data_IF_803790127576
#
_entry.id   IF_803790127576
#
_cell.length_a   1.000
_cell.length_b   1.000
_cell.length_c   1.000
_cell.angle_alpha   90.00
_cell.angle_beta   90.00
_cell.angle_gamma   90.00
#
_symmetry.space_group_name_H-M   'P 1'
#
loop_
_entity.id
_entity.type
_entity.pdbx_description
1 polymer ?
#
# COMPACT_ATOMS: atom_id res chain seq x y z
N UNK A 1 -34.44 -5.34 44.62
CA UNK A 1 -34.77 -3.68 44.46
C UNK A 1 -33.18 -2.85 44.18
N UNK A 2 -32.31 -3.29 44.47
CA UNK A 2 -31.31 -2.36 44.08
C UNK A 2 -30.58 -3.08 42.56
N UNK A 3 -30.58 -4.76 42.41
CA UNK A 3 -30.29 -4.88 40.84
C UNK A 3 -30.91 -4.98 39.83
N UNK A 4 -32.48 -4.71 39.63
CA UNK A 4 -33.08 -3.77 38.93
C UNK A 4 -33.16 -2.33 38.24
N UNK A 5 -32.42 -1.77 39.14
CA UNK A 5 -31.57 -0.34 39.14
C UNK A 5 -30.54 -0.23 38.09
N UNK A 6 -29.40 -1.52 38.55
CA UNK A 6 -27.99 -1.68 37.65
C UNK A 6 -28.16 -2.08 36.61
N UNK A 7 -29.20 -3.18 36.20
CA UNK A 7 -29.61 -3.11 34.56
C UNK A 7 -30.35 -2.03 34.24
N UNK A 8 -30.93 -1.33 34.34
CA UNK A 8 -31.38 -0.17 33.96
C UNK A 8 -30.49 0.96 33.65
N UNK A 9 -29.22 1.11 34.41
CA UNK A 9 -28.23 1.65 34.07
C UNK A 9 -26.89 1.30 32.91
N UNK A 10 -27.53 0.45 32.18
CA UNK A 10 -26.33 -0.27 31.59
C UNK A 10 -26.78 -0.04 30.12
N UNK A 11 -28.41 0.42 30.31
CA UNK A 11 -29.25 0.54 28.78
C UNK A 11 -28.80 1.32 27.93
N UNK A 12 -28.59 2.43 28.09
CA UNK A 12 -28.92 3.88 27.87
C UNK A 12 -27.57 4.67 27.66
N UNK A 13 -26.60 3.94 27.44
CA UNK A 13 -25.26 4.71 26.90
C UNK A 13 -24.92 4.44 25.33
N UNK A 14 -26.13 4.36 24.49
CA UNK A 14 -25.94 4.30 23.38
C UNK A 14 -25.43 5.64 22.55
N UNK A 15 -23.91 5.84 22.88
CA UNK A 15 -23.19 6.86 22.62
C UNK A 15 -23.66 6.86 20.58
N UNK A 16 -24.32 7.48 20.92
CA UNK A 16 -24.87 8.16 19.40
C UNK A 16 -23.29 8.10 17.93
N UNK A 17 -23.18 7.10 17.69
CA UNK A 17 -22.16 6.80 16.78
C UNK A 17 -22.18 7.77 16.10
N UNK A 18 -20.96 8.89 15.88
CA UNK A 18 -21.32 9.53 14.66
C UNK A 18 -21.33 9.49 13.38
N UNK A 19 -22.58 9.75 12.41
CA UNK A 19 -22.46 8.51 11.02
C UNK A 19 -20.97 8.79 10.52
N UNK A 20 -20.78 7.85 10.07
CA UNK A 20 -19.31 7.43 9.55
C UNK A 20 -18.81 8.34 8.33
N UNK A 21 -20.32 8.70 7.31
CA UNK A 21 -19.62 9.30 6.32
C UNK A 21 -19.44 11.19 6.83
N UNK A 22 -20.49 11.51 7.92
CA UNK A 22 -20.11 12.42 8.24
C UNK A 22 -18.47 12.86 8.47
N UNK A 23 -18.32 11.87 9.51
CA UNK A 23 -17.23 11.70 10.22
C UNK A 23 -15.76 11.60 8.86
N UNK A 24 -16.14 11.16 7.57
CA UNK A 24 -15.07 10.96 6.42
C UNK A 24 -15.12 12.25 5.78
N UNK A 25 -16.36 12.87 5.68
CA UNK A 25 -16.40 14.29 5.49
C UNK A 25 -15.87 15.50 6.24
N UNK A 26 -15.54 15.58 7.63
CA UNK A 26 -14.89 15.94 8.00
C UNK A 26 -13.06 15.58 8.27
N UNK A 27 -13.10 14.36 8.01
CA UNK A 27 -11.66 13.98 7.76
C UNK A 27 -11.01 14.06 6.40
N UNK A 28 -11.85 14.19 5.30
CA UNK A 28 -11.27 14.46 4.10
C UNK A 28 -9.92 14.35 3.56
N UNK A 29 -9.32 15.20 3.96
CA UNK A 29 -7.86 15.41 3.96
C UNK A 29 -7.23 14.00 4.05
N UNK A 30 -6.92 13.52 5.40
CA UNK A 30 -6.92 12.12 5.90
C UNK A 30 -7.02 10.86 5.09
N UNK A 31 -8.34 10.97 4.27
CA UNK A 31 -9.04 10.02 3.68
C UNK A 31 -8.40 9.84 2.39
N UNK A 32 -7.82 11.27 1.68
CA UNK A 32 -7.17 11.20 0.50
C UNK A 32 -6.41 10.93 0.92
N UNK A 33 -4.96 11.02 1.92
CA UNK A 33 -3.78 10.65 1.81
C UNK A 33 -3.83 9.19 1.72
N UNK A 34 -4.93 8.54 2.79
CA UNK A 34 -4.49 7.02 3.12
C UNK A 34 -5.13 6.33 1.66
N UNK A 35 -5.85 6.90 1.37
CA UNK A 35 -6.58 5.99 -0.32
C UNK A 35 -5.62 6.44 -1.09
N UNK A 36 -4.70 7.36 -1.37
CA UNK A 36 -3.26 7.38 -2.05
C UNK A 36 -2.51 6.51 -2.00
N UNK A 37 -1.85 6.54 -0.52
CA UNK A 37 -0.66 5.72 -0.14
C UNK A 37 -1.54 4.04 -0.25
N UNK A 38 -2.42 3.71 -0.34
CA UNK A 38 -3.12 1.91 0.30
C UNK A 38 -2.96 2.05 -1.88
N UNK A 39 -4.03 2.71 -2.90
CA UNK A 39 -4.19 2.65 -3.94
C UNK A 39 -2.62 2.53 -4.77
N UNK A 40 -1.24 3.34 -4.76
CA UNK A 40 -0.25 2.60 -5.09
C UNK A 40 0.48 1.50 -4.33
N UNK A 41 0.36 1.66 -3.19
CA UNK A 41 0.96 0.57 -2.43
C UNK A 41 0.30 -1.10 -2.67
N UNK A 42 -0.74 -0.74 -3.17
CA UNK A 42 -2.04 -2.43 -3.64
C UNK A 42 -1.20 -2.45 -5.06
N UNK A 43 -1.53 -1.60 -6.38
CA UNK A 43 -1.38 -1.36 -7.22
C UNK A 43 0.18 -2.19 -7.71
N UNK A 44 1.01 -1.96 -6.74
CA UNK A 44 2.36 -2.07 -7.09
C UNK A 44 2.38 -3.75 -6.46
N UNK A 45 2.03 -3.96 -4.90
CA UNK A 45 1.61 -5.41 -4.68
C UNK A 45 1.52 -6.14 -5.25
N UNK A 46 0.08 -6.18 -5.91
CA UNK A 46 -0.32 -7.18 -6.76
C UNK A 46 0.48 -7.15 -8.47
N UNK A 47 0.83 -6.33 -8.56
CA UNK A 47 1.73 -6.45 -9.77
C UNK A 47 2.89 -7.52 -9.79
N UNK A 48 3.95 -6.97 -8.70
CA UNK A 48 5.00 -7.35 -8.58
C UNK A 48 5.01 -9.18 -7.57
N UNK A 49 3.92 -9.28 -6.45
CA UNK A 49 4.09 -9.83 -5.91
C UNK A 49 3.51 -11.28 -6.55
N UNK A 50 2.00 -11.00 -7.27
CA UNK A 50 0.89 -11.79 -7.94
C UNK A 50 1.46 -12.23 -9.18
N UNK A 51 1.48 -10.92 -9.59
CA UNK A 51 1.48 -10.76 -11.52
C UNK A 51 2.63 -11.07 -12.05
N UNK A 52 3.10 -11.01 -11.56
CA UNK A 52 4.65 -11.16 -12.34
C UNK A 52 5.43 -12.32 -12.61
N UNK A 53 5.18 -13.34 -11.61
CA UNK A 53 6.02 -14.65 -11.60
C UNK A 53 4.98 -15.45 -12.19
N UNK A 54 3.48 -14.75 -12.45
CA UNK A 54 2.52 -16.03 -13.24
C UNK A 54 2.78 -15.50 -14.64
N UNK A 55 3.16 -14.52 -15.03
CA UNK A 55 3.33 -13.91 -15.74
C UNK A 55 5.31 -13.92 -16.59
N UNK A 56 5.89 -14.28 -16.04
CA UNK A 56 6.97 -14.52 -16.12
C UNK A 56 7.27 -16.59 -16.81
N UNK A 57 6.04 -17.04 -16.24
CA UNK A 57 5.68 -18.42 -16.50
C UNK A 57 5.14 -18.42 -17.86
N UNK A 58 4.08 -17.34 -18.12
CA UNK A 58 3.38 -17.28 -19.13
C UNK A 58 3.67 -16.97 -20.41
N UNK A 59 4.85 -15.79 -20.45
CA UNK A 59 4.98 -15.10 -21.32
C UNK A 59 6.87 -15.62 -21.82
N UNK A 60 7.60 -15.98 -20.49
CA UNK A 60 8.73 -16.04 -20.88
C UNK A 60 9.10 -17.66 -20.89
N UNK A 61 8.05 -18.55 -20.49
CA UNK A 61 7.89 -20.20 -20.10
C UNK A 61 8.96 -20.71 -19.39
N UNK A 62 9.23 -19.84 -18.23
CA UNK A 62 10.12 -19.96 -17.05
C UNK A 62 9.01 -20.95 -16.60
N UNK A 63 10.44 -21.72 -15.93
CA UNK A 63 9.63 -23.30 -15.23
C UNK A 63 9.09 -22.61 -13.83
N UNK A 64 7.61 -22.91 -13.71
CA UNK A 64 6.52 -23.08 -12.48
C UNK A 64 7.97 -23.25 -11.22
N UNK A 65 8.60 -23.93 -11.22
CA UNK A 65 9.09 -23.65 -9.71
C UNK A 65 9.90 -22.57 -9.77
N UNK A 66 10.74 -22.96 -10.66
CA UNK A 66 11.54 -22.09 -10.32
C UNK A 66 10.96 -20.50 -10.10
N UNK A 67 10.34 -20.16 -10.65
CA UNK A 67 9.03 -18.69 -10.36
C UNK A 67 8.47 -18.71 -9.04
N UNK A 68 8.32 -19.80 -8.57
CA UNK A 68 7.58 -19.79 -6.97
C UNK A 68 8.40 -19.81 -6.24
N UNK A 69 9.63 -20.58 -6.75
CA UNK A 69 10.62 -20.39 -5.21
C UNK A 69 11.32 -18.78 -5.38
N UNK A 70 11.75 -18.41 -6.44
CA UNK A 70 11.93 -16.70 -6.45
C UNK A 70 11.30 -16.37 -5.82
N UNK A 71 9.61 -16.03 -6.47
CA UNK A 71 8.90 -15.36 -5.45
C UNK A 71 8.89 -15.11 -3.59
N UNK A 72 9.08 -17.09 -3.16
CA UNK A 72 9.08 -17.49 -1.57
C UNK A 72 10.60 -16.88 -1.36
N UNK A 73 11.69 -16.84 -2.08
CA UNK A 73 12.59 -16.10 -1.47
C UNK A 73 12.50 -14.44 -1.71
N UNK A 74 11.78 -14.02 -2.65
CA UNK A 74 11.36 -12.26 -2.66
C UNK A 74 10.53 -11.86 -1.63
N UNK A 75 9.91 -12.84 -1.17
CA UNK A 75 8.72 -12.69 0.05
C UNK A 75 9.27 -12.63 1.64
N UNK A 76 10.50 -13.37 1.49
CA UNK A 76 11.35 -13.50 2.64
C UNK A 76 11.97 -11.93 2.49
N UNK A 77 12.83 -11.35 1.74
CA UNK A 77 13.65 -10.39 2.04
C UNK A 77 12.54 -9.28 2.20
N UNK A 78 11.26 -9.06 1.60
CA UNK A 78 10.32 -8.46 2.04
C UNK A 78 10.28 -8.09 3.54
N UNK A 79 10.01 -9.49 4.20
CA UNK A 79 9.66 -9.68 5.51
C UNK A 79 11.10 -9.41 6.47
N UNK A 80 11.86 -9.42 5.65
CA UNK A 80 13.25 -8.95 6.77
C UNK A 80 13.50 -7.58 5.97
N UNK A 81 13.19 -6.95 5.44
CA UNK A 81 13.49 -5.29 4.96
C UNK A 81 12.28 -4.66 5.53
N UNK A 82 11.34 -5.44 6.09
CA UNK A 82 9.81 -4.37 6.86
C UNK A 82 10.63 -3.57 8.11
N UNK A 83 11.64 -4.08 9.29
CA UNK A 83 11.95 -3.67 10.30
C UNK A 83 13.26 -2.66 10.31
N UNK A 84 14.44 -3.13 9.16
CA UNK A 84 15.01 -2.38 8.69
C UNK A 84 14.68 -0.91 8.18
N UNK A 85 13.82 -0.91 7.06
CA UNK A 85 13.06 0.13 6.51
C UNK A 85 12.04 1.01 7.72
N UNK A 86 11.60 0.49 8.31
CA UNK A 86 10.72 0.97 10.04
C UNK A 86 12.18 1.92 10.68
N UNK A 87 13.66 1.52 11.20
CA UNK A 87 14.13 2.43 11.66
C UNK A 87 14.84 2.77 10.80
N UNK A 88 14.63 3.04 9.33
CA UNK A 88 14.92 3.95 8.44
C UNK A 88 13.85 5.36 8.78
N UNK A 89 12.95 4.83 8.78
CA UNK A 89 11.34 6.02 8.72
C UNK A 89 11.90 7.07 10.38
N UNK A 90 12.16 5.83 11.12
CA UNK A 90 11.86 6.67 12.23
C UNK A 90 13.02 7.75 12.07
N UNK A 91 14.40 7.36 12.12
CA UNK A 91 15.72 8.25 11.40
C UNK A 91 15.23 9.83 10.40
N UNK A 92 14.72 8.72 9.30
CA UNK A 92 14.56 10.05 8.35
C UNK A 92 13.73 10.66 8.40
N UNK A 93 12.57 10.54 8.88
CA UNK A 93 11.28 10.98 9.04
C UNK A 93 10.30 9.86 7.67
N UNK A 94 9.02 9.77 8.36
CA UNK A 94 8.35 9.05 7.66
C UNK A 94 7.47 9.66 6.09
N UNK A 95 7.25 10.87 6.47
CA UNK A 95 7.00 11.26 4.88
C UNK A 95 8.14 11.75 3.70
N UNK A 96 9.04 11.70 4.01
CA UNK A 96 10.47 12.13 3.22
C UNK A 96 10.60 10.45 2.81
N UNK A 97 10.73 9.08 3.39
CA UNK A 97 10.67 8.02 2.91
C UNK A 97 9.38 7.36 2.14
N UNK A 98 8.59 7.70 2.53
CA UNK A 98 7.18 7.15 1.95
C UNK A 98 7.15 8.20 0.42
N UNK A 99 7.50 9.59 0.40
CA UNK A 99 7.75 10.07 -1.14
C UNK A 99 9.16 9.30 -2.06
N UNK A 100 9.93 9.50 -1.40
CA UNK A 100 11.71 8.52 -2.07
C UNK A 100 10.31 7.05 -2.56
N UNK A 101 9.97 6.38 -1.80
CA UNK A 101 9.46 4.66 -2.46
C UNK A 101 8.31 5.11 -3.60
N UNK A 102 7.44 5.91 -3.28
CA UNK A 102 6.59 6.57 -4.25
C UNK A 102 7.08 6.75 -6.18
N UNK A 103 8.14 8.13 -5.55
CA UNK A 103 8.60 8.70 -6.90
C UNK A 103 10.21 7.34 -7.58
N UNK A 104 10.98 6.39 -6.45
CA UNK A 104 11.62 5.31 -6.79
C UNK A 104 11.04 4.80 -7.42
N UNK A 105 9.70 4.29 -7.21
CA UNK A 105 8.73 3.08 -7.94
C UNK A 105 8.31 3.92 -8.99
N UNK A 106 8.09 5.34 -9.32
CA UNK A 106 7.89 6.09 -11.11
C UNK A 106 8.75 5.85 -12.13
N UNK A 107 9.87 5.85 -11.64
CA UNK A 107 11.31 6.01 -11.95
C UNK A 107 11.85 4.38 -12.24
N UNK A 108 11.53 3.75 -11.23
CA UNK A 108 12.23 2.23 -11.71
C UNK A 108 11.03 1.36 -12.29
N UNK A 109 10.20 1.59 -12.40
CA UNK A 109 8.55 1.05 -12.53
C UNK A 109 9.34 0.46 -14.40
N UNK A 110 9.49 0.96 -15.42
CA UNK A 110 9.39 0.87 -16.44
C UNK A 110 10.80 -0.04 -16.72
N UNK A 111 12.72 0.10 -15.37
CA UNK A 111 12.99 -0.48 -15.62
C UNK A 111 13.52 -2.27 -15.13
N UNK A 112 12.37 -2.13 -13.63
CA UNK A 112 11.89 -3.54 -13.42
C UNK A 112 10.96 -4.34 -14.56
N UNK A 113 10.00 -3.41 -15.28
CA UNK A 113 9.37 -4.33 -16.65
C UNK A 113 10.17 -4.83 -17.47
N UNK A 114 11.23 -4.51 -17.83
CA UNK A 114 12.24 -4.87 -18.99
C UNK A 114 13.13 -6.22 -18.12
N UNK A 115 13.24 -5.79 -16.78
CA UNK A 115 14.70 -6.96 -16.07
C UNK A 115 13.44 -8.53 -16.25
N UNK A 116 11.75 -8.24 -16.04
CA UNK A 116 10.99 -9.29 -15.77
C UNK A 116 11.44 -10.35 -16.57
N UNK A 117 11.75 -9.67 -18.04
CA UNK A 117 11.69 -10.60 -19.25
C UNK A 117 13.37 -11.51 -19.63
N UNK A 118 14.09 -11.16 -19.10
CA UNK A 118 15.08 -11.57 -19.03
C UNK A 118 16.27 -13.07 -19.12
N UNK A 119 14.62 -14.16 -17.66
CA UNK A 119 15.33 -14.82 -17.41
C UNK A 119 14.59 -14.77 -15.80
N UNK A 120 15.32 -16.24 -14.98
CA UNK A 120 14.74 -16.11 -13.80
C UNK A 120 16.16 -15.97 -12.65
N UNK A 121 16.94 -15.55 -13.02
CA UNK A 121 17.73 -14.22 -11.93
C UNK A 121 17.53 -12.55 -12.69
N UNK A 122 16.85 -12.27 -13.27
CA UNK A 122 15.99 -11.03 -13.46
C UNK A 122 15.20 -10.75 -12.91
N UNK A 123 14.42 -12.06 -13.05
CA UNK A 123 12.83 -12.33 -12.31
C UNK A 123 13.06 -12.02 -10.51
N UNK A 124 14.28 -12.88 -10.71
CA UNK A 124 14.02 -12.51 -8.60
C UNK A 124 14.90 -11.40 -8.61
N UNK A 125 15.63 -10.63 -9.37
CA UNK A 125 16.28 -9.13 -9.22
C UNK A 125 15.45 -7.68 -9.31
N UNK A 126 14.62 -8.13 -10.44
CA UNK A 126 13.05 -6.92 -10.53
C UNK A 126 12.18 -7.34 -9.12
N UNK A 127 11.97 -8.38 -8.77
CA UNK A 127 10.94 -8.38 -7.67
C UNK A 127 11.72 -8.30 -5.99
N UNK A 128 13.14 -8.32 -6.30
CA UNK A 128 13.94 -7.91 -5.11
C UNK A 128 13.62 -6.56 -4.74
N UNK A 129 14.15 -5.88 -5.69
CA UNK A 129 14.35 -4.26 -5.86
C UNK A 129 12.73 -4.20 -5.85
N UNK A 130 11.84 -4.45 -6.61
CA UNK A 130 10.23 -4.05 -6.22
C UNK A 130 9.76 -4.38 -4.55
N UNK A 131 9.99 -5.18 -3.83
CA UNK A 131 9.97 -5.73 -2.93
C UNK A 131 10.31 -5.01 -1.37
N UNK A 132 12.20 -4.26 -2.07
CA UNK A 132 12.86 -3.32 -0.71
C UNK A 132 12.03 -2.30 -1.05
N UNK A 133 11.80 -1.36 -2.23
CA UNK A 133 10.76 -0.19 -2.36
C UNK A 133 9.43 0.01 -2.06
N UNK A 134 8.73 -1.82 -1.97
CA UNK A 134 7.32 -1.91 -1.37
C UNK A 134 7.46 -2.27 0.11
N UNK A 135 8.58 -2.34 1.00
CA UNK A 135 8.16 -2.90 2.14
C UNK A 135 9.15 -1.16 2.77
N UNK A 136 9.34 -0.44 2.51
CA UNK A 136 9.79 0.59 2.53
C UNK A 136 8.47 2.15 2.87
N UNK A 137 7.64 1.90 1.48
CA UNK A 137 6.21 2.06 1.66
C UNK A 137 5.30 1.65 2.72
N UNK A 138 5.73 0.37 3.00
CA UNK A 138 4.74 -0.35 3.98
C UNK A 138 5.39 -0.38 5.14
N UNK A 139 6.65 -0.18 5.95
CA UNK A 139 6.69 0.19 7.56
C UNK A 139 6.25 1.13 7.99
N UNK A 140 6.30 2.43 7.03
CA UNK A 140 5.66 3.46 8.40
C UNK A 140 4.19 3.93 8.24
N UNK A 141 3.65 2.92 6.82
CA UNK A 141 1.76 3.22 7.21
C UNK A 141 1.35 3.27 8.29
N UNK A 142 1.35 2.54 9.31
CA UNK A 142 0.49 2.06 10.83
C UNK A 142 0.96 3.79 11.27
N UNK A 143 2.02 3.55 10.98
CA UNK A 143 2.71 5.36 12.00
C UNK A 143 2.31 6.47 11.42
N UNK A 144 2.07 6.46 10.14
CA UNK A 144 1.47 7.48 9.13
C UNK A 144 -0.32 7.70 9.36
N UNK A 145 -0.72 6.69 9.24
CA UNK A 145 -2.37 6.28 9.95
C UNK A 145 -2.38 7.03 11.29
N UNK A 146 -1.46 6.96 12.41
CA UNK A 146 -1.84 7.69 13.38
C UNK A 146 -1.72 9.02 13.97
N UNK A 147 -0.79 9.40 13.01
CA UNK A 147 -0.44 10.96 13.12
C UNK A 147 -1.24 11.69 12.03
N UNK A 148 -1.95 11.15 10.95
CA UNK A 148 -2.71 11.57 9.95
C UNK A 148 -4.44 12.06 10.83
N UNK A 149 -4.72 10.99 11.20
CA UNK A 149 -6.23 11.03 12.19
C UNK A 149 -6.31 10.90 13.63
N UNK A 150 -7.07 11.72 14.19
CA UNK A 150 -7.22 11.85 15.54
C UNK A 150 -7.67 10.87 16.00
N UNK A 151 -7.18 10.09 17.36
CA UNK A 151 -7.32 9.02 17.69
C UNK A 151 -8.99 8.45 18.10
N UNK A 152 -9.91 9.36 18.25
CA UNK A 152 -11.21 9.59 18.58
C UNK A 152 -11.49 8.24 17.03
N UNK A 153 -11.74 9.00 15.83
CA UNK A 153 -12.08 8.68 14.81
C UNK A 153 -11.22 8.03 13.93
N UNK A 154 -10.12 7.54 14.66
CA UNK A 154 -8.79 7.13 13.81
C UNK A 154 -9.26 5.59 13.10
N UNK A 155 -10.08 4.71 14.13
CA UNK A 155 -10.46 3.03 13.52
C UNK A 155 -11.33 3.22 12.76
N UNK A 156 -12.52 3.77 12.92
CA UNK A 156 -13.77 4.25 11.60
C UNK A 156 -13.16 4.73 10.36
N UNK A 157 -12.26 6.01 10.25
CA UNK A 157 -11.55 6.61 8.81
C UNK A 157 -10.47 5.85 7.94
N UNK A 158 -9.88 5.39 9.51
CA UNK A 158 -8.60 4.31 8.19
C UNK A 158 -9.38 2.75 8.39
N UNK A 159 -10.43 2.27 9.12
CA UNK A 159 -10.56 0.96 8.50
C UNK A 159 -11.81 1.21 7.11
N UNK A 160 -12.23 2.03 7.30
CA UNK A 160 -13.70 2.45 6.08
C UNK A 160 -12.75 2.67 4.73
N UNK A 161 -11.54 3.32 4.95
CA UNK A 161 -11.31 4.46 3.71
C UNK A 161 -10.25 2.89 2.93
N UNK A 162 -8.92 2.49 4.19
CA UNK A 162 -8.14 1.32 3.79
C UNK A 162 -8.72 0.07 3.35
N UNK A 163 -9.91 -0.20 4.31
CA UNK A 163 -10.64 -1.53 3.87
C UNK A 163 -11.51 -1.30 2.64
N UNK A 164 -11.78 -0.16 2.45
CA UNK A 164 -12.70 0.07 0.57
C UNK A 164 -11.70 0.22 -0.54
N UNK A 165 -10.64 1.18 -0.34
CA UNK A 165 -9.87 1.38 -0.69
C UNK A 165 -8.85 0.18 -1.76
N UNK A 166 -8.93 -0.91 -0.69
CA UNK A 166 -7.50 -2.07 -0.72
C UNK A 166 -8.49 -2.60 -1.37
N UNK A 167 -9.22 -3.05 -1.65
CA UNK A 167 -10.50 -4.34 -2.28
C UNK A 167 -10.73 -4.17 -4.27
N UNK A 168 -10.86 -1.96 -4.07
CA UNK A 168 -11.25 -1.83 -5.03
C UNK A 168 -9.88 -2.01 -5.90
N UNK A 169 -8.72 -1.37 -5.77
CA UNK A 169 -7.93 -1.20 -6.33
C UNK A 169 -7.10 -3.00 -6.81
N UNK A 170 -7.22 -3.76 -5.38
CA UNK A 170 -6.42 -4.99 -5.25
C UNK A 170 -6.91 -5.59 -6.24
N UNK A 171 -8.09 -5.79 -6.77
CA UNK A 171 -8.91 -6.98 -7.40
C UNK A 171 -9.29 -5.31 -8.33
N UNK A 172 -9.40 -4.52 -8.64
CA UNK A 172 -9.53 -4.25 -9.83
C UNK A 172 -8.06 -4.47 -10.69
N UNK A 173 -7.29 -4.03 -10.20
CA UNK A 173 -5.71 -3.45 -10.91
C UNK A 173 -5.10 -4.93 -11.78
N UNK A 174 -5.32 -6.08 -11.13
CA UNK A 174 -4.98 -7.20 -11.79
C UNK A 174 -5.64 -7.53 -12.65
N UNK A 175 -7.21 -7.43 -12.72
CA UNK A 175 -7.81 -7.75 -14.11
C UNK A 175 -7.54 -6.53 -15.17
N UNK A 176 -7.31 -5.45 -14.63
CA UNK A 176 -6.77 -4.70 -15.99
C UNK A 176 -5.59 -4.74 -16.54
N UNK A 177 -4.59 -5.46 -15.70
CA UNK A 177 -3.19 -5.56 -16.27
C UNK A 177 -3.32 -6.59 -16.73
N UNK A 178 -3.96 -8.25 -16.50
CA UNK A 178 -4.31 -9.23 -17.55
C UNK A 178 -4.96 -8.53 -18.83
N UNK A 179 -6.03 -8.09 -18.49
CA UNK A 179 -6.84 -7.33 -20.14
C UNK A 179 -5.91 -6.38 -21.18
N UNK A 180 -5.19 -5.43 -20.52
CA UNK A 180 -4.16 -4.66 -21.55
C UNK A 180 -3.06 -5.60 -21.61
N UNK A 181 -2.50 -6.76 -20.73
CA UNK A 181 -1.17 -7.43 -21.02
C UNK A 181 -1.48 -7.93 -22.24
N UNK A 182 -3.14 -8.41 -22.55
CA UNK A 182 -3.59 -9.79 -23.32
C UNK A 182 -3.86 -9.29 -25.07
N UNK A 183 -3.90 -7.29 -25.13
CA UNK A 183 -3.96 -6.84 -25.90
C UNK A 183 -2.58 -6.50 -26.30
N UNK A 184 -1.62 -6.99 -26.01
CA UNK A 184 0.09 -6.33 -26.26
C UNK A 184 0.51 -4.95 -25.87
N UNK A 185 -0.46 -4.41 -24.91
CA UNK A 185 -0.72 -2.76 -24.20
C UNK A 185 -0.08 -3.23 -23.06
N UNK A 186 0.76 -3.47 -22.85
CA UNK A 186 1.10 -3.83 -20.98
C UNK A 186 2.07 -2.54 -20.47
N UNK A 187 2.60 -1.68 -21.65
CA UNK A 187 3.15 -0.43 -21.69
C UNK A 187 2.28 0.79 -20.78
N UNK A 188 0.91 0.51 -21.45
CA UNK A 188 -0.17 1.43 -20.63
C UNK A 188 -0.24 1.46 -19.60
N UNK A 189 -0.70 -0.11 -18.69
CA UNK A 189 -0.68 -0.19 -17.32
C UNK A 189 0.42 0.09 -16.68
N UNK A 190 1.33 -0.28 -17.23
CA UNK A 190 2.73 0.58 -16.33
C UNK A 190 3.03 2.09 -16.20
N UNK A 191 2.42 2.67 -17.36
CA UNK A 191 2.34 4.40 -17.71
C UNK A 191 1.45 4.43 -16.31
N UNK A 192 0.14 3.85 -16.54
CA UNK A 192 -0.96 4.21 -15.38
C UNK A 192 -0.18 4.39 -13.86
N UNK A 193 0.07 2.91 -13.84
CA UNK A 193 0.86 2.70 -13.06
C UNK A 193 1.61 3.93 -12.13
N UNK A 194 2.78 4.06 -12.98
CA UNK A 194 3.71 5.34 -12.70
C UNK A 194 2.44 6.29 -12.66
N UNK A 195 1.61 7.11 -13.38
CA UNK A 195 0.72 7.98 -13.40
C UNK A 195 0.19 7.70 -11.61
N UNK A 196 -0.64 6.64 -11.26
CA UNK A 196 -0.54 6.40 -9.77
C UNK A 196 0.34 6.66 -8.69
N UNK A 197 1.67 6.06 -9.19
CA UNK A 197 2.66 6.15 -8.20
C UNK A 197 3.21 8.30 -8.03
N UNK A 198 3.06 8.83 -9.14
CA UNK A 198 3.26 10.37 -9.57
C UNK A 198 1.81 10.80 -8.32
N UNK A 199 0.78 10.94 -8.46
CA UNK A 199 -0.21 10.91 -7.95
C UNK A 199 -0.10 11.12 -6.38
N UNK A 200 0.60 9.88 -5.94
CA UNK A 200 0.24 9.90 -4.58
C UNK A 200 1.45 10.34 -4.25
N UNK A 201 2.61 10.83 -4.76
CA UNK A 201 3.93 11.38 -4.17
C UNK A 201 3.53 12.54 -4.51
N UNK A 202 2.62 13.49 -5.35
CA UNK A 202 2.30 14.97 -5.11
C UNK A 202 1.25 14.52 -3.54
N UNK A 203 0.29 14.05 -3.71
CA UNK A 203 -0.56 13.76 -2.55
C UNK A 203 0.45 13.83 -0.84
N UNK A 204 1.44 13.03 -1.25
CA UNK A 204 2.71 13.05 0.28
C UNK A 204 3.11 14.40 0.48
N UNK A 205 3.58 14.70 -0.88
CA UNK A 205 4.12 15.96 -0.66
C UNK A 205 3.23 17.18 0.41
N UNK A 206 1.97 17.11 0.11
CA UNK A 206 0.67 17.80 0.99
C UNK A 206 0.53 17.50 2.73
N UNK A 207 1.49 16.47 2.52
CA UNK A 207 1.12 15.86 4.05
C UNK A 207 2.47 16.78 4.96
N UNK A 208 1.64 17.04 6.36
CA UNK A 208 2.47 17.64 7.27
C UNK A 208 3.32 16.85 7.61
N UNK A 209 5.08 17.03 7.79
CA UNK A 209 5.82 16.50 7.96
C UNK A 209 6.09 16.37 9.63
N UNK A 210 5.16 14.97 10.48
CA UNK A 210 5.11 15.07 12.22
C UNK A 210 5.98 14.25 12.53
N UNK A 211 7.74 14.97 12.43
CA UNK A 211 8.28 14.57 13.25
C UNK A 211 8.70 14.89 14.55
N UNK A 212 7.98 16.09 14.82
CA UNK A 212 8.00 16.66 16.37
C UNK A 212 6.62 16.40 17.06
N UNK A 213 5.78 15.74 16.63
CA UNK A 213 4.51 15.29 17.46
C UNK A 213 4.73 14.66 18.37
N UNK A 214 4.52 15.04 19.51
CA UNK A 214 4.24 13.88 20.61
C UNK A 214 3.17 13.49 20.57
N UNK A 215 3.01 12.23 20.24
CA UNK A 215 1.55 11.23 21.17
C UNK A 215 1.35 11.17 22.20
N UNK A 216 0.80 12.87 22.95
CA UNK A 216 0.57 12.50 24.48
C UNK A 216 -0.95 12.28 24.31
#
# INVERSE_FOLDING_TARGET
>A
MFEASAEAAAADVVVARPSVWRTLWSEKRAVLHISALSMSGVVVFYTWFIFAPSYAVAVHGLDAQHSLVAGLLVQGVFLGMIPLMGRLADRWGRKPLAFVFTLGFAVLAFPLEWLLGSGSVSLFASMGIASVLLAAACAPLGAIFTELVPTRVRATVVGFTYGGASPVFGGSAPYLNTWVSSQGMRAVFVVALIAACLVTAAVTLRMPETRTVELT
#
